data_IF_421214126671
#
_entry.id   IF_421214126671
#
_cell.length_a   1.000
_cell.length_b   1.000
_cell.length_c   1.000
_cell.angle_alpha   90.00
_cell.angle_beta   90.00
_cell.angle_gamma   90.00
#
_symmetry.space_group_name_H-M   'P 1'
#
loop_
_entity.id
_entity.type
_entity.pdbx_description
1 polymer ?
#
# COMPACT_ATOMS: atom_id res chain seq x y z
N UNK A 1 -29.65 15.06 -4.80
CA UNK A 1 -29.39 15.25 -6.03
C UNK A 1 -28.71 13.92 -6.40
N UNK A 2 -28.42 12.22 -6.48
CA UNK A 2 -27.05 11.45 -6.53
C UNK A 2 -26.89 11.88 -7.59
N UNK A 3 -25.38 11.72 -7.16
CA UNK A 3 -24.10 12.37 -7.86
C UNK A 3 -23.94 11.26 -9.22
N UNK A 4 -23.87 11.15 -10.79
CA UNK A 4 -23.79 10.38 -11.68
C UNK A 4 -23.07 9.20 -11.19
N UNK A 5 -24.51 8.43 -10.96
CA UNK A 5 -24.11 6.97 -11.26
C UNK A 5 -23.91 6.47 -12.28
N UNK A 6 -22.91 5.69 -12.69
CA UNK A 6 -22.97 5.27 -14.14
C UNK A 6 -22.58 3.32 -13.60
N UNK A 7 -23.64 2.91 -14.35
CA UNK A 7 -23.69 1.52 -13.48
C UNK A 7 -22.79 0.78 -14.63
N UNK A 8 -22.50 0.87 -16.05
CA UNK A 8 -21.41 0.13 -16.62
C UNK A 8 -20.26 0.40 -16.69
N UNK A 9 -19.75 1.80 -16.03
CA UNK A 9 -18.44 1.93 -15.20
C UNK A 9 -18.05 1.91 -14.05
N UNK A 10 -19.06 0.73 -13.26
CA UNK A 10 -18.81 -0.07 -12.22
C UNK A 10 -18.63 -1.27 -12.25
N UNK A 11 -19.35 -2.16 -13.23
CA UNK A 11 -19.15 -3.35 -13.99
C UNK A 11 -18.03 -3.45 -14.96
N UNK A 12 -17.16 -2.54 -15.68
CA UNK A 12 -16.07 -2.61 -16.15
C UNK A 12 -14.94 -2.34 -14.71
N UNK A 13 -14.86 -1.82 -13.94
CA UNK A 13 -14.06 -1.52 -12.48
C UNK A 13 -13.81 -3.17 -12.12
N UNK A 14 -15.34 -3.33 -11.98
CA UNK A 14 -14.97 -4.69 -11.25
C UNK A 14 -14.19 -6.19 -12.12
N UNK A 15 -14.64 -6.20 -13.65
CA UNK A 15 -13.70 -6.85 -14.69
C UNK A 15 -12.16 -6.31 -14.33
N UNK A 16 -12.28 -4.98 -14.58
CA UNK A 16 -10.49 -4.72 -14.96
C UNK A 16 -9.98 -5.37 -13.44
N UNK A 17 -9.97 -4.89 -12.39
CA UNK A 17 -9.67 -5.47 -11.08
C UNK A 17 -9.21 -7.03 -11.18
N UNK A 18 -10.65 -8.06 -11.26
CA UNK A 18 -10.17 -9.16 -11.58
C UNK A 18 -9.16 -9.18 -12.44
N UNK A 19 -9.40 -8.96 -13.63
CA UNK A 19 -8.04 -9.62 -14.31
C UNK A 19 -6.70 -9.00 -14.10
N UNK A 20 -6.56 -8.10 -12.91
CA UNK A 20 -5.56 -7.82 -12.48
C UNK A 20 -4.77 -9.13 -11.46
N UNK A 21 -6.15 -10.32 -11.13
CA UNK A 21 -5.56 -10.60 -9.98
C UNK A 21 -4.71 -12.08 -10.19
N UNK A 22 -4.16 -12.39 -11.34
CA UNK A 22 -3.00 -13.16 -12.25
C UNK A 22 -1.71 -12.41 -11.07
N UNK A 23 -1.71 -11.01 -11.54
CA UNK A 23 -0.65 -10.34 -11.62
C UNK A 23 -0.82 -10.08 -9.79
N UNK A 24 -1.15 -9.84 -9.31
CA UNK A 24 -1.88 -9.53 -7.65
C UNK A 24 -0.76 -11.00 -7.05
N UNK A 25 -1.60 -11.83 -7.48
CA UNK A 25 -0.64 -13.41 -7.13
C UNK A 25 0.86 -13.09 -7.17
N UNK A 26 1.57 -13.11 -8.48
CA UNK A 26 2.65 -13.38 -8.64
C UNK A 26 3.65 -12.58 -7.79
N UNK A 27 2.77 -10.95 -7.55
CA UNK A 27 3.55 -10.37 -6.14
C UNK A 27 3.62 -10.40 -5.04
N UNK A 28 2.69 -11.31 -4.83
CA UNK A 28 2.39 -11.96 -3.38
C UNK A 28 3.20 -12.97 -3.41
N UNK A 29 3.07 -13.84 -3.95
CA UNK A 29 4.03 -14.78 -3.73
C UNK A 29 5.69 -14.66 -4.25
N UNK A 30 6.09 -13.35 -5.09
CA UNK A 30 7.37 -12.78 -4.91
C UNK A 30 7.58 -12.51 -3.21
N UNK A 31 6.86 -11.94 -3.00
CA UNK A 31 7.00 -10.85 -1.77
C UNK A 31 6.80 -12.18 -0.53
N UNK A 32 6.38 -12.99 -0.50
CA UNK A 32 5.93 -14.03 0.10
C UNK A 32 7.81 -15.42 -0.03
N UNK A 33 8.07 -15.28 -1.00
CA UNK A 33 9.67 -15.63 -1.60
C UNK A 33 10.64 -15.10 -0.87
N UNK A 34 10.40 -13.85 -1.27
CA UNK A 34 11.68 -12.58 -0.58
C UNK A 34 11.54 -12.53 1.13
N UNK A 35 10.58 -12.46 1.42
CA UNK A 35 10.47 -12.92 3.51
C UNK A 35 10.41 -11.13 3.85
N UNK A 36 9.71 -11.25 5.20
CA UNK A 36 9.45 -10.30 5.83
C UNK A 36 9.22 -10.33 7.47
N UNK A 37 9.25 -9.52 8.06
CA UNK A 37 9.44 -9.97 9.30
C UNK A 37 8.15 -9.32 10.13
N UNK A 38 7.68 -8.25 9.37
CA UNK A 38 6.91 -7.32 9.84
C UNK A 38 5.73 -6.67 8.82
N UNK A 39 4.45 -6.22 8.81
CA UNK A 39 4.16 -5.43 8.07
C UNK A 39 3.62 -3.65 8.41
N UNK A 40 3.78 -2.82 7.42
CA UNK A 40 3.73 -1.46 7.71
C UNK A 40 2.55 -1.08 6.82
N UNK A 41 1.70 -0.63 7.15
CA UNK A 41 0.65 0.17 6.25
C UNK A 41 0.71 1.51 6.53
N UNK A 42 1.50 2.20 5.25
CA UNK A 42 1.37 3.51 5.64
C UNK A 42 0.60 4.23 4.35
N UNK A 43 0.26 5.68 4.69
CA UNK A 43 -0.58 6.41 3.57
C UNK A 43 -1.22 7.52 4.23
N UNK A 44 -2.07 8.26 3.58
CA UNK A 44 -2.65 9.52 3.81
C UNK A 44 -4.57 9.39 3.55
N UNK A 45 -4.76 10.32 4.84
CA UNK A 45 -6.33 10.07 4.40
C UNK A 45 -6.79 8.85 4.10
N UNK A 46 -7.90 8.97 3.40
CA UNK A 46 -8.78 7.82 3.02
C UNK A 46 -8.26 6.58 2.45
N UNK A 47 -7.08 6.41 1.63
CA UNK A 47 -5.85 5.58 1.18
C UNK A 47 -5.38 4.80 2.34
N UNK A 48 -4.96 5.29 3.55
CA UNK A 48 -4.90 4.57 5.00
C UNK A 48 -6.16 4.04 5.53
N UNK A 49 -7.14 5.06 5.99
CA UNK A 49 -8.55 4.22 6.06
C UNK A 49 -8.72 2.79 5.38
N UNK A 50 -8.82 2.70 4.12
CA UNK A 50 -8.86 1.85 3.37
C UNK A 50 -8.09 0.61 3.67
N UNK A 51 -7.20 0.81 4.40
CA UNK A 51 -6.00 0.01 4.63
C UNK A 51 -5.94 -1.02 6.24
N UNK A 52 -6.81 -0.09 6.74
CA UNK A 52 -6.81 -0.22 8.36
C UNK A 52 -7.61 -1.17 8.61
N UNK A 53 -8.43 -2.10 7.90
CA UNK A 53 -9.43 -3.25 7.82
C UNK A 53 -8.12 -4.74 8.07
N UNK A 54 -7.66 -4.30 7.03
CA UNK A 54 -6.17 -5.82 6.73
C UNK A 54 -4.91 -5.66 7.94
N UNK A 55 -4.61 -4.30 8.60
CA UNK A 55 -4.18 -4.56 9.47
C UNK A 55 -4.82 -5.11 10.60
N UNK A 56 -6.07 -5.00 11.01
CA UNK A 56 -6.76 -5.79 12.17
C UNK A 56 -7.18 -7.19 11.59
N UNK A 57 -7.25 -7.46 10.12
CA UNK A 57 -7.54 -9.41 9.90
C UNK A 57 -5.94 -9.31 10.32
N UNK A 58 -4.99 -9.31 10.09
CA UNK A 58 -3.60 -9.75 10.05
C UNK A 58 -3.64 -10.08 11.22
N UNK A 59 -3.44 -9.17 12.27
CA UNK A 59 -2.98 -9.25 13.64
C UNK A 59 -4.13 -10.37 14.25
N UNK A 60 -5.27 -10.35 13.72
CA UNK A 60 -5.84 -11.62 14.35
C UNK A 60 -5.88 -12.69 14.04
N UNK A 61 -5.15 -12.86 12.68
CA UNK A 61 -4.94 -14.24 12.09
C UNK A 61 -3.92 -14.98 12.22
N UNK A 62 -2.81 -14.32 12.64
CA UNK A 62 -1.52 -14.21 12.33
C UNK A 62 -0.60 -13.57 13.79
N UNK A 63 0.90 -13.80 13.86
CA UNK A 63 1.76 -13.77 15.11
C UNK A 63 2.66 -12.59 14.42
N UNK A 64 2.71 -11.78 13.36
CA UNK A 64 3.14 -11.25 12.36
C UNK A 64 3.14 -9.70 13.37
N UNK A 65 3.57 -8.99 13.47
CA UNK A 65 3.81 -7.74 13.77
C UNK A 65 3.49 -6.95 12.96
N UNK A 66 2.09 -5.82 12.88
CA UNK A 66 1.35 -5.71 12.10
C UNK A 66 0.94 -4.27 12.44
N UNK A 67 1.37 -3.07 11.54
CA UNK A 67 1.01 -1.80 12.22
C UNK A 67 0.29 -0.68 11.06
N UNK A 68 -0.46 0.10 11.28
CA UNK A 68 -0.55 1.31 10.32
C UNK A 68 -0.20 2.60 10.84
N UNK A 69 0.35 3.57 10.39
CA UNK A 69 1.21 4.94 10.72
C UNK A 69 0.56 5.83 9.65
N UNK A 70 0.34 7.06 9.66
CA UNK A 70 0.24 8.06 8.61
C UNK A 70 1.06 8.42 8.05
N UNK A 71 0.86 8.85 7.06
CA UNK A 71 3.17 8.65 6.49
C UNK A 71 3.40 10.08 6.72
N UNK A 72 2.54 11.53 7.41
CA UNK A 72 2.95 12.77 7.54
C UNK A 72 3.52 12.34 9.48
N UNK A 73 3.17 11.72 9.60
CA UNK A 73 3.48 11.17 11.27
C UNK A 73 4.88 9.74 11.19
N UNK A 74 4.57 8.84 10.43
CA UNK A 74 5.87 8.09 10.25
C UNK A 74 6.94 9.12 9.73
N UNK A 75 7.00 10.38 8.91
CA UNK A 75 8.52 11.35 8.50
C UNK A 75 8.38 12.30 9.73
N UNK A 76 7.92 12.37 10.69
CA UNK A 76 8.21 12.94 12.13
C UNK A 76 8.65 12.37 12.89
N UNK A 77 7.94 10.97 13.19
CA UNK A 77 8.67 10.08 14.28
C UNK A 77 9.25 9.42 14.16
N UNK A 78 9.21 8.85 13.09
CA UNK A 78 9.80 7.83 12.93
C UNK A 78 9.02 5.99 13.03
N UNK A 79 9.89 4.67 13.26
CA UNK A 79 8.97 4.02 13.37
C UNK A 79 10.23 2.84 13.58
N UNK A 80 10.53 2.60 15.04
CA UNK A 80 11.60 1.35 15.13
C UNK A 80 11.60 0.05 14.50
N UNK A 81 9.88 -0.29 14.17
CA UNK A 81 9.90 -1.91 13.46
C UNK A 81 10.35 -1.64 11.89
N UNK A 82 10.61 0.07 11.62
CA UNK A 82 11.03 -0.03 9.91
C UNK A 82 12.22 -0.76 10.09
N UNK A 83 12.26 -1.82 8.83
CA UNK A 83 13.72 -2.22 8.95
C UNK A 83 14.01 -2.73 7.12
N UNK A 84 14.91 -3.50 6.93
CA UNK A 84 14.58 -3.83 5.42
C UNK A 84 14.09 -5.03 5.41
N UNK A 85 13.75 -5.71 6.57
CA UNK A 85 12.58 -7.04 6.91
C UNK A 85 11.03 -6.46 7.01
N UNK A 86 11.20 -4.63 6.86
CA UNK A 86 9.64 -4.45 6.47
C UNK A 86 8.74 -4.80 5.25
N UNK A 87 7.77 -5.40 5.30
CA UNK A 87 7.39 -5.25 4.05
C UNK A 87 5.96 -4.30 4.24
N UNK A 88 5.89 -2.95 3.20
CA UNK A 88 5.05 -1.53 3.51
C UNK A 88 4.47 -1.61 2.30
N UNK A 89 3.09 -1.63 2.50
CA UNK A 89 1.89 -1.16 1.82
C UNK A 89 1.38 0.10 2.02
N UNK A 90 1.18 0.71 0.49
CA UNK A 90 1.23 2.44 0.33
C UNK A 90 0.01 2.13 -0.39
N UNK A 91 -0.85 3.07 -0.81
CA UNK A 91 -1.71 3.76 -1.68
C UNK A 91 -2.20 5.01 -1.95
N UNK A 92 -2.31 5.04 -2.99
CA UNK A 92 -2.48 6.87 -3.65
C UNK A 92 -3.00 6.79 -4.84
N UNK A 93 -4.12 6.91 -4.68
CA UNK A 93 -5.42 7.15 -5.98
C UNK A 93 -4.38 7.99 -6.57
N UNK A 94 -4.12 9.18 -6.59
CA UNK A 94 -3.33 10.11 -7.58
C UNK A 94 -1.45 9.55 -8.17
N UNK A 95 -1.30 8.53 -7.01
CA UNK A 95 0.02 8.44 -6.76
C UNK A 95 0.98 9.92 -6.74
N UNK A 96 0.61 10.84 -6.13
CA UNK A 96 1.44 11.60 -6.58
C UNK A 96 1.22 12.60 -4.65
N UNK A 97 0.63 12.31 -3.77
CA UNK A 97 0.69 13.01 -2.54
C UNK A 97 2.04 13.46 -1.68
N UNK A 98 1.73 13.89 -1.41
CA UNK A 98 3.48 14.53 -1.49
C UNK A 98 3.94 13.93 -0.12
N UNK A 99 2.84 13.64 0.98
CA UNK A 99 3.46 13.05 2.23
C UNK A 99 3.62 11.82 1.95
N UNK A 100 3.15 10.91 0.99
CA UNK A 100 3.33 9.27 0.88
C UNK A 100 4.63 9.42 0.18
N UNK A 101 4.62 10.52 -0.85
CA UNK A 101 5.53 9.84 -1.64
C UNK A 101 7.33 10.44 -0.94
N UNK A 102 7.06 11.50 0.20
CA UNK A 102 8.27 11.42 1.16
C UNK A 102 8.29 10.31 1.83
N UNK A 103 7.13 9.59 2.26
CA UNK A 103 7.18 8.60 3.57
C UNK A 103 8.16 7.54 2.46
N UNK A 104 7.58 7.15 1.03
CA UNK A 104 8.26 6.00 0.61
C UNK A 104 9.64 6.25 0.29
N UNK A 105 10.73 7.71 0.37
CA UNK A 105 11.69 7.85 0.48
C UNK A 105 12.19 7.40 0.94
N UNK A 106 11.59 7.82 2.28
CA UNK A 106 12.02 7.13 3.30
C UNK A 106 12.32 5.64 4.28
N UNK A 107 11.02 5.32 3.65
CA UNK A 107 10.75 3.63 3.50
C UNK A 107 12.22 3.33 2.83
N UNK A 108 12.15 3.37 1.43
CA UNK A 108 13.04 2.83 0.54
C UNK A 108 14.84 3.25 0.90
N UNK A 109 15.18 4.04 1.78
CA UNK A 109 15.92 4.76 2.44
C UNK A 109 16.43 3.62 3.56
N UNK A 110 15.25 3.11 4.12
CA UNK A 110 15.58 2.18 4.96
C UNK A 110 15.57 0.36 4.69
N UNK A 111 15.68 0.50 3.27
CA UNK A 111 15.98 -0.97 2.48
C UNK A 111 14.69 -1.82 2.29
N UNK A 112 13.09 -1.01 3.24
CA UNK A 112 12.41 -2.21 3.10
C UNK A 112 11.86 -2.16 1.85
N UNK A 113 10.71 -3.30 1.91
CA UNK A 113 9.71 -3.75 0.48
C UNK A 113 8.77 -3.02 0.71
N UNK A 114 8.75 -2.37 -0.70
CA UNK A 114 7.08 -1.14 -0.86
C UNK A 114 6.11 -2.48 -1.90
N UNK A 115 5.19 -2.46 -1.74
CA UNK A 115 4.09 -2.67 -2.50
C UNK A 115 3.35 -1.05 -2.19
N UNK A 116 2.57 -0.88 -3.50
CA UNK A 116 1.72 0.40 -3.62
C UNK A 116 0.34 -0.35 -4.53
N UNK A 117 -0.86 0.34 -3.85
CA UNK A 117 -1.89 0.47 -4.38
C UNK A 117 -2.07 1.64 -5.17
N UNK A 118 -1.92 1.64 -6.60
CA UNK A 118 -2.28 3.09 -7.44
C UNK A 118 -3.65 3.17 -8.44
N UNK A 119 -4.31 4.01 -7.91
CA UNK A 119 -5.18 4.84 -9.09
C UNK A 119 -4.88 5.38 -10.66
N UNK A 120 -3.69 5.25 -10.59
CA UNK A 120 -3.39 5.85 -12.10
C UNK A 120 -1.72 5.03 -12.12
N UNK A 121 -1.09 5.15 -13.39
CA UNK A 121 -0.16 4.46 -13.98
C UNK A 121 1.04 5.74 -14.42
N UNK A 122 2.25 5.19 -13.61
CA UNK A 122 3.08 6.09 -14.01
C UNK A 122 3.28 7.46 -13.08
N UNK A 123 2.94 7.30 -11.62
CA UNK A 123 2.87 8.44 -10.82
C UNK A 123 4.64 8.05 -9.78
N UNK A 124 5.25 9.15 -9.43
CA UNK A 124 5.86 9.68 -8.34
C UNK A 124 5.62 8.37 -7.13
N UNK A 125 5.15 7.70 -6.59
CA UNK A 125 4.79 6.43 -5.46
C UNK A 125 4.90 5.19 -6.56
N UNK A 126 4.97 5.06 -8.08
CA UNK A 126 4.90 3.96 -8.56
C UNK A 126 6.47 3.79 -8.69
N UNK A 127 7.07 4.96 -9.13
CA UNK A 127 8.44 4.77 -9.61
C UNK A 127 9.54 4.65 -8.56
N UNK A 128 8.76 4.74 -7.08
CA UNK A 128 9.56 4.32 -5.83
C UNK A 128 9.42 3.05 -5.38
N UNK A 129 8.10 2.25 -5.69
CA UNK A 129 7.50 1.08 -4.71
C UNK A 129 8.48 -0.11 -6.01
N UNK A 130 8.41 -1.35 -5.42
CA UNK A 130 9.12 -2.36 -5.71
C UNK A 130 8.13 -3.10 -6.44
N UNK A 131 6.76 -2.78 -6.36
CA UNK A 131 6.08 -3.35 -6.97
C UNK A 131 4.77 -2.79 -6.93
N UNK A 132 3.73 -2.59 -7.91
CA UNK A 132 2.72 -1.96 -8.18
C UNK A 132 1.47 -2.03 -8.91
#
# INVERSE_FOLDING_TARGET
MMVKFDENQILKNGEYIYAQRAEIEKIADAVCEKGFDNILFTSSGGSLAMMQPFDYMISVMSNLNVQSQISAELLVEGNNHLTDKTLVFMASKSGDTKETVAAAKYVKEKGATIVSVLGVDNSPLGELSDYS
#
